data_IF_765413149389
#
_entry.id   IF_765413149389
#
_cell.length_a   1.000
_cell.length_b   1.000
_cell.length_c   1.000
_cell.angle_alpha   90.00
_cell.angle_beta   90.00
_cell.angle_gamma   90.00
#
_symmetry.space_group_name_H-M   'P 1'
#
loop_
_entity.id
_entity.type
_entity.pdbx_description
1 polymer ?
#
# COMPACT_ATOMS: atom_id res chain seq x y z
N UNK A 1 -16.84 -4.72 10.14
CA UNK A 1 -15.47 -4.51 9.18
C UNK A 1 -14.46 -3.38 10.03
N UNK A 2 -13.38 -3.91 10.19
CA UNK A 2 -12.70 -2.80 11.12
C UNK A 2 -11.48 -2.59 10.20
N UNK A 3 -11.64 -1.23 9.62
CA UNK A 3 -10.62 -0.18 8.71
C UNK A 3 -9.24 0.02 9.67
N UNK A 4 -8.11 -0.57 8.86
CA UNK A 4 -6.39 0.05 9.26
C UNK A 4 -6.30 1.23 8.16
N UNK A 5 -6.06 2.05 8.46
CA UNK A 5 -5.78 3.63 7.23
C UNK A 5 -4.16 3.87 7.48
N UNK A 6 -3.34 3.98 6.57
CA UNK A 6 -1.99 3.67 6.63
C UNK A 6 -1.57 5.15 5.62
N UNK A 7 -1.41 6.11 6.24
CA UNK A 7 -0.72 7.48 4.76
C UNK A 7 0.72 7.47 4.82
N UNK A 8 1.10 7.45 3.48
CA UNK A 8 2.71 7.37 2.72
C UNK A 8 2.43 8.57 2.16
N UNK A 9 3.53 9.57 2.49
CA UNK A 9 4.62 10.60 1.78
C UNK A 9 5.50 9.59 0.79
N UNK A 10 5.40 9.95 -0.41
CA UNK A 10 6.43 9.22 -1.18
C UNK A 10 7.77 9.78 -1.63
N UNK A 11 7.78 11.18 -2.01
CA UNK A 11 8.69 11.70 -2.32
C UNK A 11 9.84 11.27 -3.55
N UNK A 12 10.93 10.95 -3.04
CA UNK A 12 12.23 10.49 -4.22
C UNK A 12 12.16 9.42 -4.13
N UNK A 13 11.09 8.31 -3.09
CA UNK A 13 11.52 7.06 -2.42
C UNK A 13 11.78 6.17 -3.86
N UNK A 14 12.24 4.92 -3.78
CA UNK A 14 12.88 3.91 -4.51
C UNK A 14 12.04 2.58 -3.79
N UNK A 15 11.53 2.39 -2.82
CA UNK A 15 11.34 1.48 -1.83
C UNK A 15 10.61 2.15 -1.01
N UNK A 16 9.24 1.60 -0.85
CA UNK A 16 8.29 2.32 0.61
C UNK A 16 7.59 1.34 1.25
N UNK A 17 7.91 0.97 2.24
CA UNK A 17 7.10 -0.06 3.41
C UNK A 17 6.43 0.59 4.28
N UNK A 18 4.72 -0.28 3.86
CA UNK A 18 3.44 0.15 4.62
C UNK A 18 3.47 -0.97 6.09
N UNK A 19 3.86 -0.35 7.26
CA UNK A 19 3.64 -1.58 8.48
C UNK A 19 2.55 -1.35 8.98
N UNK A 20 1.71 -2.67 8.41
CA UNK A 20 0.41 -2.68 8.95
C UNK A 20 0.12 -3.13 10.75
N UNK A 21 1.46 -4.14 11.18
CA UNK A 21 1.06 -5.08 12.45
C UNK A 21 0.71 -6.35 12.37
N UNK A 22 -0.30 -6.50 13.02
CA UNK A 22 -0.97 -8.02 13.34
C UNK A 22 -2.15 -7.69 12.19
N UNK A 23 -2.23 -8.32 11.17
CA UNK A 23 -3.33 -8.55 10.47
C UNK A 23 -4.55 -9.23 10.77
N UNK A 24 -4.49 -9.57 12.28
CA UNK A 24 -5.63 -9.84 13.44
C UNK A 24 -6.44 -8.71 13.65
N UNK A 25 -5.26 -7.86 13.42
CA UNK A 25 -6.21 -6.52 14.05
C UNK A 25 -7.53 -5.70 13.36
N UNK A 26 -7.63 -5.82 12.36
CA UNK A 26 -7.89 -5.16 11.04
C UNK A 26 -8.76 -6.17 9.95
N UNK A 27 -10.14 -5.79 9.64
CA UNK A 27 -10.39 -6.72 8.11
C UNK A 27 -9.83 -6.23 6.57
N UNK A 28 -9.74 -4.88 6.53
CA UNK A 28 -9.73 -4.07 5.41
C UNK A 28 -8.07 -3.38 5.95
N UNK A 29 -6.67 -3.46 4.82
CA UNK A 29 -6.04 -2.37 4.81
C UNK A 29 -6.22 -1.32 3.93
N UNK A 30 -6.04 0.00 4.17
CA UNK A 30 -6.21 1.22 3.31
C UNK A 30 -5.04 1.73 3.66
N UNK A 31 -4.39 2.31 2.35
CA UNK A 31 -3.01 2.63 2.21
C UNK A 31 -3.50 3.95 1.03
N UNK A 32 -3.36 5.10 1.56
CA UNK A 32 -2.91 6.37 0.96
C UNK A 32 -1.57 6.95 0.58
N UNK A 33 -1.10 6.55 -0.59
CA UNK A 33 -0.11 6.87 -1.19
C UNK A 33 0.09 8.54 -1.77
N UNK A 34 0.80 9.48 -1.52
CA UNK A 34 0.88 10.70 -1.54
C UNK A 34 2.14 11.11 -2.50
N UNK A 35 2.24 11.51 -3.72
CA UNK A 35 3.43 11.55 -4.56
C UNK A 35 3.70 12.87 -4.37
N UNK A 36 2.80 13.64 -3.93
CA UNK A 36 3.50 15.48 -3.68
C UNK A 36 2.09 16.16 -4.70
N UNK A 37 1.63 15.40 -5.76
CA UNK A 37 0.57 16.11 -6.96
C UNK A 37 -0.23 15.34 -6.38
N UNK A 38 -0.51 14.18 -5.87
CA UNK A 38 -2.11 13.40 -5.38
C UNK A 38 -2.02 12.80 -4.77
N UNK A 39 -3.08 11.61 -4.03
CA UNK A 39 -3.27 10.92 -3.59
C UNK A 39 -4.02 9.75 -4.21
N UNK A 40 -3.14 9.08 -4.02
CA UNK A 40 -3.83 7.54 -4.43
C UNK A 40 -4.12 6.43 -3.61
N UNK A 41 -5.95 6.03 -3.24
CA UNK A 41 -5.68 5.28 -2.41
C UNK A 41 -5.57 3.84 -2.82
N UNK A 42 -5.46 2.79 -2.31
CA UNK A 42 -4.79 1.11 -2.24
C UNK A 42 -5.87 0.42 -0.97
N UNK A 43 -6.51 -0.45 -1.22
CA UNK A 43 -7.18 -1.12 -0.46
C UNK A 43 -6.86 -2.89 -0.65
N UNK A 44 -6.81 -3.35 0.50
CA UNK A 44 -6.25 -4.93 0.72
C UNK A 44 -7.25 -5.56 1.75
N UNK A 45 -7.72 -7.02 1.34
CA UNK A 45 -8.59 -7.24 2.68
C UNK A 45 -7.47 -8.28 3.60
N UNK A 46 -7.55 -8.05 4.87
CA UNK A 46 -6.50 -9.01 5.37
C UNK A 46 -6.13 -10.02 5.55
N UNK A 47 -6.77 -10.69 4.94
CA UNK A 47 -6.96 -12.49 4.93
C UNK A 47 -6.01 -12.55 3.71
N UNK A 48 -5.26 -12.03 2.87
CA UNK A 48 -3.85 -11.58 1.77
C UNK A 48 -3.00 -11.18 2.74
N UNK A 49 -2.76 -10.68 3.78
CA UNK A 49 -1.49 -9.99 4.46
C UNK A 49 -0.96 -11.03 5.05
N UNK A 50 0.33 -11.67 5.01
CA UNK A 50 1.16 -12.95 5.41
C UNK A 50 0.99 -12.21 7.40
N UNK A 51 0.67 -13.83 7.96
CA UNK A 51 0.29 -13.85 9.36
C UNK A 51 2.42 -13.39 10.26
N UNK A 52 2.73 -13.51 9.51
CA UNK A 52 4.48 -13.71 9.92
C UNK A 52 5.24 -12.16 9.52
N UNK A 53 4.53 -11.63 8.79
CA UNK A 53 5.30 -10.33 8.77
C UNK A 53 4.75 -9.31 9.22
N UNK A 54 4.78 -7.87 9.37
CA UNK A 54 3.91 -6.90 9.97
C UNK A 54 4.23 -5.97 8.67
N UNK A 55 4.03 -5.67 7.50
CA UNK A 55 4.83 -4.80 6.28
C UNK A 55 4.58 -4.91 5.09
N UNK A 56 4.03 -4.47 4.20
CA UNK A 56 4.22 -4.92 2.74
C UNK A 56 5.06 -3.77 2.16
N UNK A 57 5.58 -3.87 1.02
CA UNK A 57 6.40 -3.03 0.19
C UNK A 57 5.46 -2.84 -1.30
N UNK A 58 6.02 -1.67 -1.54
CA UNK A 58 5.55 -1.02 -2.87
C UNK A 58 6.78 0.08 -3.44
N UNK A 59 6.68 0.31 -4.49
CA UNK A 59 7.86 0.86 -5.46
C UNK A 59 7.61 1.77 -6.42
N UNK A 60 7.64 3.03 -5.70
CA UNK A 60 7.19 4.02 -6.96
C UNK A 60 8.21 4.12 -8.33
N UNK A 61 7.58 4.20 -9.08
CA UNK A 61 8.03 4.26 -10.51
C UNK A 61 7.56 5.40 -11.34
N UNK A 62 8.52 6.08 -12.35
CA UNK A 62 7.75 7.39 -12.64
C UNK A 62 8.58 7.11 -14.31
N UNK A 63 7.69 7.56 -15.41
CA UNK A 63 7.08 7.01 -16.57
C UNK A 63 5.97 8.48 -17.17
N UNK A 64 7.07 9.57 -17.93
CA UNK A 64 6.71 10.47 -18.92
C UNK A 64 6.06 11.30 -17.31
N UNK A 65 6.51 11.50 -16.39
CA UNK A 65 6.09 12.43 -15.32
C UNK A 65 5.10 12.05 -14.94
N UNK A 66 4.23 10.63 -14.67
CA UNK A 66 3.25 10.37 -14.42
C UNK A 66 4.09 9.00 -13.21
N UNK A 67 3.67 9.27 -11.83
CA UNK A 67 4.02 8.31 -10.89
C UNK A 67 3.22 7.65 -10.83
N UNK A 68 3.53 5.91 -11.10
CA UNK A 68 2.89 4.58 -10.99
C UNK A 68 3.80 4.01 -9.73
N UNK A 69 2.54 3.36 -9.26
CA UNK A 69 2.88 2.27 -7.92
C UNK A 69 3.16 0.88 -8.54
N UNK A 70 3.74 0.28 -8.00
CA UNK A 70 4.23 -1.62 -7.93
C UNK A 70 4.32 -1.91 -6.77
N UNK A 71 3.48 -3.08 -6.68
CA UNK A 71 3.46 -3.34 -5.23
C UNK A 71 4.47 -4.98 -5.25
N UNK A 72 4.91 -5.78 -4.19
CA UNK A 72 5.52 -6.73 -4.21
C UNK A 72 4.57 -7.73 -4.46
N UNK A 73 5.67 -8.54 -5.48
CA UNK A 73 4.83 -9.60 -5.99
C UNK A 73 3.78 -10.70 -5.33
N UNK A 74 4.07 -10.43 -3.62
CA UNK A 74 3.35 -11.56 -2.74
C UNK A 74 1.38 -10.72 -2.43
N UNK A 75 1.56 -10.16 -2.41
CA UNK A 75 -0.16 -8.82 -2.83
C UNK A 75 -0.34 -8.50 -4.05
N UNK A 76 0.76 -8.40 -5.01
CA UNK A 76 -0.07 -7.53 -6.24
C UNK A 76 -1.25 -7.71 -6.60
N UNK A 77 -1.51 -9.17 -6.71
CA UNK A 77 -2.75 -9.68 -7.20
C UNK A 77 -4.10 -9.33 -6.37
N UNK A 78 -3.48 -8.81 -5.11
CA UNK A 78 -4.71 -8.46 -4.06
C UNK A 78 -5.14 -7.28 -3.70
N UNK A 79 -4.19 -5.96 -4.25
CA UNK A 79 -4.33 -5.21 -4.35
C UNK A 79 -5.86 -4.11 -5.09
N UNK A 80 -6.48 -3.48 -4.93
CA UNK A 80 -7.54 -2.94 -5.15
C UNK A 80 -7.05 -1.07 -5.20
N UNK A 81 -7.14 -0.74 -6.20
CA UNK A 81 -6.92 0.89 -6.11
C UNK A 81 -8.50 1.36 -6.40
N UNK A 82 -8.31 2.42 -5.14
CA UNK A 82 -10.35 2.46 -4.98
C UNK A 82 -9.72 4.25 -5.50
N UNK A 83 -10.89 4.60 -6.01
CA UNK A 83 -11.33 5.74 -6.67
C UNK A 83 -11.77 6.39 -5.65
#
# INVERSE_FOLDING_TARGET
>A
MIEKIINRNIGKSQKCRVKYGNNSEFDLLIVNINDGERVRKFSIEAKHLSSEKDSIYFYPETKNDVVTIRWNHEIENYINEVQ
#
